data_IF_871247779344
#
_entry.id   IF_871247779344
#
_cell.length_a   1.000
_cell.length_b   1.000
_cell.length_c   1.000
_cell.angle_alpha   90.00
_cell.angle_beta   90.00
_cell.angle_gamma   90.00
#
_symmetry.space_group_name_H-M   'P 1'
#
loop_
_entity.id
_entity.type
_entity.pdbx_description
1 polymer ?
#
# COMPACT_ATOMS: atom_id res chain seq x y z
N UNK A 1 -19.67 -0.25 -10.29
CA UNK A 1 -18.20 -0.23 -9.28
C UNK A 1 -18.63 0.00 -8.03
N UNK A 2 -18.34 -0.40 -6.46
CA UNK A 2 -18.68 -0.11 -5.34
C UNK A 2 -18.21 1.23 -4.97
N UNK A 3 -17.09 2.18 -6.14
CA UNK A 3 -17.34 3.14 -5.07
C UNK A 3 -18.17 4.03 -5.70
N UNK A 4 -18.84 3.83 -6.90
CA UNK A 4 -20.18 4.65 -7.18
C UNK A 4 -21.65 4.23 -6.21
N UNK A 5 -21.33 2.83 -5.78
CA UNK A 5 -22.39 2.25 -4.57
C UNK A 5 -22.02 3.07 -3.19
N UNK A 6 -20.90 3.59 -2.77
CA UNK A 6 -20.19 4.13 -1.90
C UNK A 6 -20.98 5.31 -1.80
N UNK A 7 -20.88 6.34 -3.07
CA UNK A 7 -21.18 7.31 -3.15
C UNK A 7 -22.93 7.60 -2.78
N UNK A 8 -23.64 6.58 -3.59
CA UNK A 8 -24.67 6.81 -3.58
C UNK A 8 -25.36 6.49 -1.99
N UNK A 9 -24.77 5.57 -1.16
CA UNK A 9 -24.80 5.33 0.08
C UNK A 9 -24.90 7.10 0.71
N UNK A 10 -23.19 7.41 0.21
CA UNK A 10 -23.48 9.22 1.69
C UNK A 10 -24.47 9.90 0.65
N UNK A 11 -25.04 10.28 -0.65
CA UNK A 11 -25.80 10.77 -0.58
C UNK A 11 -27.17 11.14 0.00
N UNK A 12 -27.12 9.46 0.39
CA UNK A 12 -28.82 8.97 0.93
C UNK A 12 -28.47 8.99 2.45
N UNK A 13 -27.06 8.75 3.18
CA UNK A 13 -27.52 8.73 4.58
C UNK A 13 -26.71 9.86 5.60
N UNK A 14 -25.57 10.63 4.37
CA UNK A 14 -24.68 11.98 4.89
C UNK A 14 -24.24 12.98 4.05
N UNK A 15 -25.46 13.56 3.47
CA UNK A 15 -25.52 14.17 2.44
C UNK A 15 -24.25 14.22 1.76
N UNK A 16 -23.74 13.73 1.31
CA UNK A 16 -22.86 13.17 0.51
C UNK A 16 -21.42 13.33 0.56
N UNK A 17 -21.01 13.40 1.77
CA UNK A 17 -19.93 13.26 2.52
C UNK A 17 -19.23 11.40 3.35
N UNK A 18 -18.24 11.61 3.07
CA UNK A 18 -17.58 10.17 3.20
C UNK A 18 -16.12 10.92 3.68
N UNK A 19 -15.49 10.63 4.62
CA UNK A 19 -14.03 10.79 5.07
C UNK A 19 -12.97 9.24 4.84
N UNK A 20 -12.17 9.24 4.53
CA UNK A 20 -11.05 8.57 4.33
C UNK A 20 -10.22 8.47 5.78
N UNK A 21 -9.32 7.21 6.41
CA UNK A 21 -9.29 7.31 7.33
C UNK A 21 -7.37 7.42 6.95
N UNK A 22 -6.62 7.51 7.78
CA UNK A 22 -5.29 7.53 7.48
C UNK A 22 -5.15 5.67 6.89
N UNK A 23 -5.62 5.17 7.27
CA UNK A 23 -5.56 3.38 7.13
C UNK A 23 -6.77 2.99 5.75
N UNK A 24 -6.87 3.95 5.23
CA UNK A 24 -7.21 4.36 3.57
C UNK A 24 -8.90 3.14 4.08
N UNK A 25 -9.38 3.20 5.43
CA UNK A 25 -11.15 3.02 5.21
C UNK A 25 -11.75 4.13 5.29
N UNK A 26 -13.27 3.22 4.63
CA UNK A 26 -14.43 4.76 4.40
C UNK A 26 -14.90 5.19 5.60
N UNK A 27 -15.29 5.42 6.18
CA UNK A 27 -15.81 6.26 7.40
C UNK A 27 -17.02 7.05 6.98
N UNK A 28 -18.77 6.75 7.01
CA UNK A 28 -19.95 7.07 6.84
C UNK A 28 -19.98 8.26 7.88
N UNK A 29 -20.05 9.66 7.86
CA UNK A 29 -20.25 10.52 8.75
C UNK A 29 -21.87 10.74 9.39
N UNK A 30 -22.64 10.41 10.17
CA UNK A 30 -24.18 10.18 10.50
C UNK A 30 -24.55 11.11 11.82
N UNK A 31 -25.08 11.41 11.79
CA UNK A 31 -25.35 13.09 13.41
C UNK A 31 -26.46 12.10 14.13
N UNK A 32 -27.14 11.45 13.53
CA UNK A 32 -28.39 10.80 14.80
C UNK A 32 -28.14 8.61 14.85
N UNK A 33 -28.88 8.75 15.55
CA UNK A 33 -28.77 6.86 15.88
C UNK A 33 -29.79 6.17 15.02
N UNK A 34 -31.01 6.74 14.69
CA UNK A 34 -32.19 6.46 13.60
C UNK A 34 -31.06 6.01 12.07
N UNK A 35 -30.56 6.76 12.16
CA UNK A 35 -29.77 6.97 10.65
C UNK A 35 -28.97 6.26 10.47
N UNK A 36 -27.98 5.88 11.69
CA UNK A 36 -26.99 4.82 11.87
C UNK A 36 -27.41 3.58 11.84
N UNK A 37 -28.65 3.32 12.28
CA UNK A 37 -29.19 1.89 12.24
C UNK A 37 -29.81 1.41 10.93
N UNK A 38 -30.72 2.41 10.17
CA UNK A 38 -30.81 2.41 8.53
C UNK A 38 -29.91 2.19 7.92
N UNK A 39 -28.71 2.75 8.11
CA UNK A 39 -27.01 2.73 7.31
C UNK A 39 -26.51 1.15 7.36
N UNK A 40 -26.77 0.78 8.86
CA UNK A 40 -26.08 -0.81 8.96
C UNK A 40 -26.29 -1.34 8.73
N UNK A 41 -28.77 -1.42 8.10
CA UNK A 41 -29.71 -2.87 7.44
C UNK A 41 -29.11 -2.49 6.32
N UNK A 42 -29.09 -1.37 5.85
CA UNK A 42 -28.52 -1.23 4.32
C UNK A 42 -27.13 -1.42 3.61
N UNK A 43 -26.48 -1.41 4.38
CA UNK A 43 -24.61 -2.17 4.58
C UNK A 43 -24.85 -4.04 4.68
N UNK A 44 -25.13 -3.93 5.59
CA UNK A 44 -25.71 -5.47 5.63
C UNK A 44 -26.54 -6.23 4.60
N UNK A 45 -27.26 -5.83 4.08
CA UNK A 45 -28.43 -6.15 2.95
C UNK A 45 -27.67 -6.13 1.43
N UNK A 46 -26.58 -5.63 1.35
CA UNK A 46 -25.29 -5.34 0.57
C UNK A 46 -24.46 -6.37 0.31
N UNK A 47 -24.68 -7.24 -0.69
CA UNK A 47 -23.82 -8.43 -0.83
C UNK A 47 -23.29 -8.98 -2.67
N UNK A 48 -22.13 -9.33 -2.23
CA UNK A 48 -21.48 -10.18 -3.79
C UNK A 48 -22.89 -11.12 -4.24
N UNK A 49 -22.74 -11.46 -5.67
CA UNK A 49 -23.42 -13.04 -6.14
C UNK A 49 -23.14 -13.79 -5.35
N UNK A 50 -21.71 -14.27 -4.53
CA UNK A 50 -21.06 -14.91 -3.81
C UNK A 50 -21.84 -15.13 -2.82
N UNK A 51 -22.83 -14.08 -2.35
CA UNK A 51 -23.29 -14.18 -0.71
C UNK A 51 -22.44 -13.21 0.69
N UNK A 52 -21.04 -12.97 0.13
CA UNK A 52 -20.32 -12.14 0.63
C UNK A 52 -20.46 -11.00 1.12
N UNK A 53 -20.49 -10.43 2.15
CA UNK A 53 -20.87 -9.05 1.99
C UNK A 53 -19.86 -8.22 1.30
N UNK A 54 -20.73 -6.96 0.70
CA UNK A 54 -19.79 -5.96 -0.31
C UNK A 54 -18.88 -5.01 0.90
N UNK A 55 -19.62 -4.76 1.68
CA UNK A 55 -18.98 -3.33 3.18
C UNK A 55 -18.86 -4.12 4.22
N UNK A 56 -18.33 -4.92 4.62
CA UNK A 56 -17.73 -5.21 5.84
C UNK A 56 -17.87 -4.15 6.81
N UNK A 57 -18.55 -4.35 7.96
CA UNK A 57 -18.71 -3.24 8.60
C UNK A 57 -17.24 -3.10 9.94
N UNK A 58 -16.62 -2.87 9.78
CA UNK A 58 -15.73 -2.51 10.79
C UNK A 58 -16.29 -2.20 12.31
N UNK A 59 -15.89 -2.70 13.50
CA UNK A 59 -16.02 -2.10 14.36
C UNK A 59 -14.81 -1.40 15.68
N UNK A 60 -15.00 -0.94 16.59
CA UNK A 60 -14.16 -0.49 17.52
C UNK A 60 -13.42 -1.06 18.69
N UNK A 61 -12.32 -1.77 18.24
CA UNK A 61 -12.23 -2.63 19.39
C UNK A 61 -10.77 -3.55 18.79
N UNK A 62 -10.95 -4.95 19.79
CA UNK A 62 -9.78 -5.87 19.49
C UNK A 62 -10.19 -6.67 17.91
N UNK A 63 -9.74 -5.96 17.08
CA UNK A 63 -9.93 -6.77 15.74
C UNK A 63 -8.65 -6.00 14.94
N UNK A 64 -8.37 -6.51 13.73
CA UNK A 64 -7.52 -6.11 12.70
C UNK A 64 -8.02 -4.99 11.58
N UNK A 65 -7.37 -3.89 12.02
CA UNK A 65 -7.64 -2.59 10.89
C UNK A 65 -7.02 -2.88 9.43
N UNK A 66 -7.29 -1.92 8.49
CA UNK A 66 -7.01 -2.46 7.44
C UNK A 66 -5.20 -2.27 7.35
N UNK A 67 -5.23 -2.93 6.33
CA UNK A 67 -3.51 -3.08 5.74
C UNK A 67 -2.97 -1.66 4.69
N UNK A 68 -2.47 -1.38 5.86
CA UNK A 68 -1.72 -0.30 4.32
C UNK A 68 -0.32 -0.67 3.96
N UNK A 69 -0.58 -0.72 2.58
CA UNK A 69 0.63 -0.84 1.65
C UNK A 69 1.53 -0.34 0.90
N UNK A 70 2.67 -0.01 0.34
CA UNK A 70 3.08 0.60 -1.02
C UNK A 70 2.71 -0.24 -2.43
N UNK A 71 3.38 0.41 -3.05
CA UNK A 71 2.69 -0.16 -4.69
C UNK A 71 3.49 -1.11 -5.20
N UNK A 72 4.69 -1.59 -4.13
CA UNK A 72 5.00 -2.64 -4.67
C UNK A 72 5.81 -2.75 -6.65
N UNK A 73 5.95 -3.73 -7.36
CA UNK A 73 5.80 -4.38 -8.38
C UNK A 73 4.64 -3.33 -8.83
N UNK A 74 3.72 -3.36 -8.92
CA UNK A 74 2.59 -2.55 -9.69
C UNK A 74 3.10 -1.27 -10.22
N UNK A 75 4.07 -0.32 -9.58
CA UNK A 75 4.09 0.94 -10.14
C UNK A 75 5.65 1.35 -9.51
N UNK A 76 5.79 0.71 -8.44
CA UNK A 76 7.51 1.35 -7.67
C UNK A 76 8.43 0.95 -9.01
N UNK A 77 9.35 2.01 -8.75
CA UNK A 77 10.98 1.66 -9.42
C UNK A 77 11.70 0.83 -8.56
N UNK A 78 11.44 1.00 -7.66
CA UNK A 78 12.68 0.34 -6.45
C UNK A 78 11.86 -0.74 -5.89
N UNK A 79 10.90 -1.73 -6.03
CA UNK A 79 10.46 -2.70 -4.99
C UNK A 79 11.30 -4.06 -4.55
N UNK A 80 11.83 -4.17 -3.69
CA UNK A 80 12.78 -5.14 -3.33
C UNK A 80 11.49 -6.80 -3.81
N UNK A 81 10.27 -6.60 -3.01
CA UNK A 81 9.03 -7.47 -3.16
C UNK A 81 7.85 -6.94 -3.81
N UNK A 82 7.02 -7.89 -3.93
CA UNK A 82 5.37 -7.20 -4.16
C UNK A 82 4.53 -7.19 -2.89
N UNK A 83 3.58 -6.04 -3.03
CA UNK A 83 3.08 -5.47 -2.40
C UNK A 83 1.78 -6.00 -2.04
N UNK A 84 1.29 -6.30 -3.16
CA UNK A 84 -0.26 -6.43 -3.35
C UNK A 84 -0.17 -7.88 -2.83
N UNK A 85 0.39 -8.89 -3.70
CA UNK A 85 0.05 -10.20 -3.19
C UNK A 85 0.27 -10.48 -2.02
N UNK A 86 1.22 -10.29 -1.04
CA UNK A 86 1.32 -10.74 0.20
C UNK A 86 -0.36 -10.42 1.02
N UNK A 87 -0.24 -8.84 0.71
CA UNK A 87 -1.17 -8.31 1.56
C UNK A 87 -2.64 -8.78 1.56
N UNK A 88 -3.40 -9.22 0.37
CA UNK A 88 -3.84 -9.91 -0.40
C UNK A 88 -4.21 -11.54 0.05
N UNK A 89 -3.03 -12.09 0.43
CA UNK A 89 -2.83 -13.18 0.93
C UNK A 89 -3.18 -13.07 2.82
N UNK A 90 -2.74 -12.16 3.33
CA UNK A 90 -2.93 -11.90 4.96
C UNK A 90 -4.51 -11.73 4.93
N UNK A 91 -4.90 -10.41 4.27
CA UNK A 91 -6.09 -10.14 4.39
C UNK A 91 -7.11 -11.51 3.66
N UNK A 92 -7.14 -12.24 3.18
CA UNK A 92 -7.81 -13.68 2.94
C UNK A 92 -7.69 -14.71 4.14
N UNK A 93 -6.43 -14.67 4.53
CA UNK A 93 -6.51 -15.38 5.71
C UNK A 93 -7.33 -15.29 7.07
N UNK A 94 -6.80 -13.66 7.10
CA UNK A 94 -7.46 -13.03 8.23
C UNK A 94 -8.97 -12.17 8.51
N UNK A 95 -9.67 -12.42 7.09
CA UNK A 95 -10.84 -12.07 6.90
C UNK A 95 -11.76 -11.49 8.32
N UNK A 96 -11.90 -12.93 9.08
CA UNK A 96 -12.83 -12.68 10.16
C UNK A 96 -12.48 -12.37 11.17
N UNK A 97 -11.04 -11.69 11.26
CA UNK A 97 -10.43 -10.69 12.20
C UNK A 97 -10.72 -9.24 12.20
N UNK A 98 -11.09 -9.12 10.61
CA UNK A 98 -11.47 -7.61 10.73
C UNK A 98 -12.99 -7.12 11.56
N UNK A 99 -13.85 -8.21 11.19
CA UNK A 99 -15.44 -7.95 12.09
C UNK A 99 -15.38 -8.87 13.10
N UNK A 100 -14.82 -9.84 14.01
CA UNK A 100 -15.09 -10.58 15.20
C UNK A 100 -14.69 -9.80 16.32
N UNK A 101 -13.86 -8.92 15.88
CA UNK A 101 -13.16 -8.34 17.15
C UNK A 101 -12.75 -8.83 18.48
N UNK A 102 -12.55 -10.47 18.25
CA UNK A 102 -12.22 -11.24 19.23
C UNK A 102 -10.42 -11.44 19.83
N UNK A 103 -9.76 -10.61 19.21
CA UNK A 103 -8.52 -10.22 19.34
C UNK A 103 -8.29 -9.69 20.75
N UNK A 104 -7.41 -10.31 21.45
CA UNK A 104 -6.66 -8.81 22.85
C UNK A 104 -6.44 -7.73 23.18
N UNK A 105 -6.28 -7.74 22.01
CA UNK A 105 -6.21 -5.78 21.27
C UNK A 105 -6.28 -5.67 19.59
N UNK A 106 -6.24 -4.00 19.15
CA UNK A 106 -6.35 -3.86 17.97
C UNK A 106 -4.95 -4.03 17.57
N UNK A 107 -5.04 -4.85 16.17
CA UNK A 107 -3.74 -5.04 15.70
C UNK A 107 -3.46 -4.12 14.34
N UNK A 108 -2.23 -3.50 13.79
CA UNK A 108 -2.16 -2.88 12.26
C UNK A 108 -1.20 -3.78 12.28
N UNK A 109 -1.58 -4.10 10.67
CA UNK A 109 -0.48 -4.44 10.10
C UNK A 109 0.03 -3.66 8.59
N UNK A 110 1.34 -3.58 8.52
CA UNK A 110 1.84 -2.81 7.14
C UNK A 110 2.55 -3.28 6.35
N UNK A 111 2.77 -3.47 5.17
CA UNK A 111 3.79 -3.65 3.86
C UNK A 111 4.66 -2.79 3.49
N UNK A 112 6.20 -2.25 3.67
CA UNK A 112 7.03 -1.93 2.55
C UNK A 112 7.31 -2.64 1.73
N UNK A 113 7.62 -2.30 0.63
CA UNK A 113 7.71 -2.89 -0.74
C UNK A 113 9.34 -3.52 -0.93
N UNK A 114 9.87 -2.48 0.21
CA UNK A 114 11.78 -1.61 0.28
C UNK A 114 11.75 -1.51 1.80
N UNK A 115 13.15 -1.25 2.10
CA UNK A 115 13.64 -0.35 3.27
C UNK A 115 13.78 0.87 3.06
N UNK A 116 12.71 1.50 2.13
CA UNK A 116 12.62 2.96 1.93
C UNK A 116 11.11 3.13 3.13
N UNK A 117 10.43 2.33 3.10
CA UNK A 117 9.40 2.06 4.83
C UNK A 117 8.23 3.01 4.51
N UNK A 118 7.99 2.88 3.14
CA UNK A 118 7.24 3.83 2.71
C UNK A 118 5.70 3.13 3.19
N UNK A 119 4.44 3.97 3.59
CA UNK A 119 3.53 3.44 4.24
C UNK A 119 3.73 3.26 5.44
N UNK A 120 4.66 3.79 6.40
CA UNK A 120 4.72 4.40 7.74
C UNK A 120 4.64 2.27 8.50
N UNK A 121 5.63 1.55 7.95
CA UNK A 121 5.05 0.27 8.08
C UNK A 121 6.46 0.33 9.45
N UNK A 122 6.98 1.22 9.81
CA UNK A 122 7.89 1.48 11.38
C UNK A 122 6.96 1.39 12.45
N UNK A 123 5.49 1.92 12.07
CA UNK A 123 4.71 2.30 13.09
C UNK A 123 3.03 1.74 13.32
N UNK A 124 3.74 0.06 12.61
CA UNK A 124 2.51 -0.82 12.85
C UNK A 124 3.11 -2.30 13.99
N UNK A 125 2.30 -2.63 14.22
CA UNK A 125 2.36 -3.73 15.66
C UNK A 125 2.78 -4.61 14.67
N UNK A 126 2.35 -5.02 13.57
CA UNK A 126 3.84 -6.00 12.63
C UNK A 126 3.76 -5.59 10.98
N UNK A 127 5.14 -4.94 10.95
CA UNK A 127 5.31 -4.84 9.39
C UNK A 127 6.09 -5.80 8.91
N UNK A 128 5.60 -5.40 7.63
CA UNK A 128 6.42 -6.66 6.45
C UNK A 128 7.36 -6.04 5.48
N UNK A 129 8.73 -5.92 5.34
CA UNK A 129 9.33 -5.46 4.67
C UNK A 129 10.47 -6.02 3.53
N UNK A 130 10.14 -5.76 2.30
CA UNK A 130 11.08 -6.27 1.07
C UNK A 130 12.34 -5.58 2.00
N UNK A 131 13.19 -6.97 1.31
CA UNK A 131 14.60 -6.48 1.15
C UNK A 131 15.61 -6.68 0.44
N UNK A 132 16.37 -5.73 -0.29
CA UNK A 132 17.07 -5.86 -1.38
C UNK A 132 18.16 -6.94 -0.85
N UNK A 133 18.57 -8.18 -2.06
CA UNK A 133 19.97 -9.22 -1.11
C UNK A 133 21.11 -8.70 -1.97
N UNK A 134 20.45 -8.09 -3.49
CA UNK A 134 21.88 -8.16 -4.24
C UNK A 134 22.24 -6.44 -4.34
N UNK A 135 23.63 -6.42 -4.41
CA UNK A 135 23.64 -4.94 -4.74
C UNK A 135 23.31 -4.03 -6.16
N UNK A 136 23.02 -3.36 -6.29
CA UNK A 136 22.73 -2.81 -7.30
C UNK A 136 23.05 -3.00 -8.80
N UNK A 137 22.23 -3.45 -9.44
CA UNK A 137 23.22 -4.24 -10.98
C UNK A 137 22.68 -2.61 -11.95
N UNK A 138 24.10 -2.13 -12.61
CA UNK A 138 24.19 -0.63 -13.41
C UNK A 138 24.00 -1.76 -14.86
N UNK A 139 23.23 -1.01 -15.74
CA UNK A 139 22.82 -1.33 -17.36
C UNK A 139 23.50 -0.28 -17.83
N UNK A 140 25.10 -0.25 -18.53
CA UNK A 140 25.90 0.47 -18.63
C UNK A 140 24.99 1.13 -19.89
N UNK A 141 24.59 0.19 -21.01
CA UNK A 141 23.92 1.01 -22.68
C UNK A 141 22.87 1.96 -21.66
N UNK A 142 21.72 2.04 -21.20
CA UNK A 142 21.07 2.99 -20.78
C UNK A 142 21.80 4.00 -19.72
N UNK A 143 22.70 3.80 -19.11
CA UNK A 143 22.91 5.18 -18.24
C UNK A 143 23.78 5.77 -18.87
N UNK A 144 24.85 5.49 -19.74
CA UNK A 144 24.83 6.71 -21.02
C UNK A 144 24.10 6.93 -21.74
N UNK A 145 22.69 6.44 -21.71
CA UNK A 145 21.91 7.46 -23.21
C UNK A 145 20.90 7.98 -22.37
N UNK A 146 20.75 7.62 -21.15
CA UNK A 146 19.41 7.96 -20.30
C UNK A 146 20.02 8.84 -18.75
N UNK A 147 21.20 8.67 -18.59
CA UNK A 147 21.46 9.25 -16.87
C UNK A 147 22.48 10.60 -17.21
N UNK A 148 22.12 11.66 -16.30
CA UNK A 148 23.14 12.47 -16.76
C UNK A 148 23.92 12.52 -15.06
N UNK A 149 24.82 11.56 -15.68
CA UNK A 149 26.15 10.89 -14.66
C UNK A 149 26.81 12.09 -14.27
N UNK A 150 26.85 13.29 -14.41
CA UNK A 150 27.56 13.52 -13.30
C UNK A 150 26.73 14.26 -12.30
N UNK A 151 25.27 14.45 -12.95
CA UNK A 151 24.37 14.56 -11.15
C UNK A 151 24.16 13.54 -10.48
N UNK A 152 24.08 12.38 -11.16
CA UNK A 152 23.98 10.83 -10.15
C UNK A 152 25.32 11.18 -9.48
N UNK A 153 26.52 10.95 -9.55
CA UNK A 153 28.09 11.77 -8.52
C UNK A 153 28.29 12.49 -8.04
N UNK A 154 27.25 13.77 -8.19
CA UNK A 154 27.68 14.82 -7.55
C UNK A 154 26.01 14.61 -6.08
N UNK A 155 24.88 14.15 -6.75
CA UNK A 155 23.97 13.84 -5.82
C UNK A 155 24.41 12.57 -4.67
N UNK A 156 25.46 11.98 -4.83
CA UNK A 156 25.71 10.76 -3.74
C UNK A 156 26.49 11.46 -2.63
N UNK A 157 25.91 11.58 -1.32
CA UNK A 157 26.47 12.11 0.16
C UNK A 157 27.70 11.41 0.55
N UNK A 158 27.52 9.92 0.28
CA UNK A 158 28.94 9.17 0.53
C UNK A 158 29.92 9.31 -0.50
N UNK A 159 29.91 9.52 -1.48
CA UNK A 159 30.93 9.62 -2.85
C UNK A 159 30.83 8.07 -3.01
N UNK A 160 30.03 6.90 -2.79
CA UNK A 160 29.83 5.55 -3.13
C UNK A 160 29.61 5.94 -4.73
N UNK A 161 29.30 6.59 -5.74
CA UNK A 161 29.09 6.40 -6.87
C UNK A 161 30.54 7.48 -7.69
N UNK A 162 31.04 6.16 -8.45
CA UNK A 162 32.23 7.09 -9.51
C UNK A 162 32.11 7.02 -10.74
N UNK A 163 32.78 7.92 -11.65
CA UNK A 163 32.64 7.77 -12.61
C UNK A 163 33.16 6.75 -13.30
N UNK A 164 32.45 5.86 -14.37
CA UNK A 164 33.96 4.90 -14.87
C UNK A 164 33.88 4.60 -16.34
N UNK A 165 34.66 4.21 -17.06
CA UNK A 165 34.08 3.70 -18.83
C UNK A 165 34.03 2.04 -18.88
N UNK A 166 32.74 1.87 -19.43
CA UNK A 166 32.45 0.31 -19.47
C UNK A 166 32.53 -0.08 -20.95
N UNK A 167 32.72 -1.27 -21.12
CA UNK A 167 32.77 -1.67 -22.96
C UNK A 167 31.14 -2.03 -23.07
N UNK A 168 30.73 -2.07 -23.71
CA UNK A 168 29.60 -2.87 -24.54
C UNK A 168 29.00 -2.96 -25.98
N UNK A 169 29.05 -4.03 -26.33
CA UNK A 169 29.37 -3.99 -28.06
C UNK A 169 30.50 -3.35 -28.57
N UNK A 170 31.51 -3.73 -27.68
CA UNK A 170 32.87 -2.97 -28.02
C UNK A 170 32.73 -1.86 -28.50
N UNK A 171 31.88 -1.30 -27.94
CA UNK A 171 31.68 0.57 -27.59
C UNK A 171 32.15 0.90 -26.17
N UNK A 172 32.80 1.84 -26.00
CA UNK A 172 33.09 2.71 -24.92
C UNK A 172 31.86 3.52 -24.45
N UNK A 173 31.43 3.08 -23.23
CA UNK A 173 29.96 3.78 -23.18
C UNK A 173 30.90 4.59 -21.80
N UNK A 174 30.02 5.70 -21.42
CA UNK A 174 30.39 6.14 -19.96
C UNK A 174 29.52 5.43 -19.00
N UNK A 175 29.88 5.02 -17.74
CA UNK A 175 28.82 4.13 -16.69
C UNK A 175 29.18 4.92 -15.47
N UNK A 176 28.71 4.34 -14.50
CA UNK A 176 28.74 4.73 -12.59
C UNK A 176 28.99 3.13 -12.45
N UNK A 177 30.38 3.03 -10.91
CA UNK A 177 30.18 2.34 -10.12
C UNK A 177 30.03 2.15 -8.95
N UNK A 178 28.92 1.55 -8.32
CA UNK A 178 28.82 2.37 -6.93
C UNK A 178 29.15 0.58 -5.93
#
# INVERSE_FOLDING_TARGET
TNIREICEIADKYCDGHVRWTTRNNIEFMVTDEATLKALKEDLAGRKFAAGSYKFPIGGTGAGVSNIVHTQGWVHCHTPATDASGPVKAVMDTMFDEFKNMRLPAPVRISLACCINMCGAVHCSDIGIVGIHRKPPMIDDQWVDQLCEIPLAVAACPTAAVRPVKSEHDGKKVNSVAI
#
